data_IF_749346085106
#
_entry.id   IF_749346085106
#
_cell.length_a   1.000
_cell.length_b   1.000
_cell.length_c   1.000
_cell.angle_alpha   90.00
_cell.angle_beta   90.00
_cell.angle_gamma   90.00
#
_symmetry.space_group_name_H-M   'P 1'
#
loop_
_entity.id
_entity.type
_entity.pdbx_description
1 polymer ?
#
# COMPACT_ATOMS: atom_id res chain seq x y z
N UNK A 1 22.86 -21.48 9.22
CA UNK A 1 21.48 -21.96 9.00
C UNK A 1 20.56 -20.48 9.71
N UNK A 2 20.51 -19.93 9.06
CA UNK A 2 19.56 -18.99 9.17
C UNK A 2 18.22 -19.22 9.43
N UNK A 3 17.81 -18.74 10.53
CA UNK A 3 16.21 -19.22 10.66
C UNK A 3 15.03 -18.54 9.48
N UNK A 4 14.25 -18.48 8.73
CA UNK A 4 13.48 -18.30 7.93
C UNK A 4 12.95 -16.93 9.12
N UNK A 5 12.66 -15.78 8.35
CA UNK A 5 11.92 -14.49 9.46
C UNK A 5 10.19 -15.43 9.79
N UNK A 6 9.64 -15.19 10.53
CA UNK A 6 7.87 -15.61 11.17
C UNK A 6 7.73 -15.34 9.96
N UNK A 7 6.85 -16.14 9.46
CA UNK A 7 5.83 -16.07 8.62
C UNK A 7 4.88 -15.19 9.11
N UNK A 8 4.41 -13.95 8.29
CA UNK A 8 3.67 -13.16 9.32
C UNK A 8 2.30 -14.13 9.06
N UNK A 9 1.70 -13.88 9.88
CA UNK A 9 0.04 -14.91 10.27
C UNK A 9 -0.61 -14.26 9.80
N UNK A 10 -1.24 -14.65 8.70
CA UNK A 10 -2.25 -13.85 7.84
C UNK A 10 -3.57 -13.49 8.52
N UNK A 11 -3.49 -12.64 9.24
CA UNK A 11 -4.62 -11.16 9.92
C UNK A 11 -4.63 -10.32 8.84
N UNK A 12 -6.20 -9.96 8.98
CA UNK A 12 -6.56 -9.16 7.52
C UNK A 12 -5.62 -7.79 7.05
N UNK A 13 -4.52 -8.17 6.21
CA UNK A 13 -3.53 -7.51 5.86
C UNK A 13 -4.07 -6.15 5.72
N UNK A 14 -3.31 -5.29 6.40
CA UNK A 14 -3.18 -3.75 5.95
C UNK A 14 -2.31 -2.79 5.01
N UNK A 15 -3.00 -2.35 3.69
CA UNK A 15 -2.09 -2.00 2.65
C UNK A 15 -2.05 -0.53 2.90
N UNK A 16 -1.37 0.25 3.16
CA UNK A 16 -1.10 1.72 3.29
C UNK A 16 -1.05 1.80 1.09
N UNK A 17 -1.67 2.78 0.69
CA UNK A 17 -2.05 3.17 -0.55
C UNK A 17 -1.69 4.43 -0.56
N UNK A 18 -0.92 5.16 -1.72
CA UNK A 18 -0.66 6.47 -1.97
C UNK A 18 -1.18 7.53 -3.66
N UNK A 19 -1.46 6.80 -4.06
CA UNK A 19 -2.06 6.62 -5.60
C UNK A 19 -3.03 6.16 -6.32
N UNK A 20 -3.49 5.72 -7.34
CA UNK A 20 -4.44 5.45 -8.13
C UNK A 20 -4.82 4.31 -7.53
N UNK A 21 -4.52 3.43 -6.24
CA UNK A 21 -5.05 2.55 -5.54
C UNK A 21 -5.92 3.43 -3.99
N UNK A 22 -6.00 4.43 -4.09
CA UNK A 22 -6.84 5.60 -3.62
C UNK A 22 -8.29 5.43 -3.69
N UNK A 23 -8.37 5.05 -4.90
CA UNK A 23 -9.71 5.03 -5.66
C UNK A 23 -10.40 3.68 -5.48
N UNK A 24 -11.49 3.91 -5.29
CA UNK A 24 -12.26 2.61 -4.44
C UNK A 24 -12.77 1.50 -6.34
N UNK A 25 -12.85 2.43 -7.37
CA UNK A 25 -13.40 1.89 -8.50
C UNK A 25 -11.85 0.98 -8.98
N UNK A 26 -11.01 1.65 -8.74
CA UNK A 26 -9.73 1.42 -9.65
C UNK A 26 -9.63 -0.66 -8.83
N UNK A 27 -9.16 -0.15 -7.34
CA UNK A 27 -9.23 -1.61 -7.09
C UNK A 27 -10.41 -2.47 -6.92
N UNK A 28 -11.50 -2.43 -7.31
CA UNK A 28 -12.79 -2.69 -7.71
C UNK A 28 -12.80 -3.69 -9.01
N UNK A 29 -11.86 -3.04 -9.45
CA UNK A 29 -11.89 -3.42 -11.37
C UNK A 29 -10.19 -4.25 -11.07
N UNK A 30 -9.24 -4.01 -10.22
CA UNK A 30 -8.48 -4.86 -10.39
C UNK A 30 -8.00 -5.97 -9.48
N UNK A 31 -9.06 -6.14 -8.63
CA UNK A 31 -8.97 -7.30 -7.54
C UNK A 31 -10.50 -7.94 -7.91
N UNK A 32 -11.15 -7.43 -9.02
CA UNK A 32 -12.79 -8.14 -9.04
C UNK A 32 -13.59 -7.78 -7.71
N UNK A 33 -13.21 -7.40 -6.68
CA UNK A 33 -13.86 -7.10 -5.75
C UNK A 33 -13.65 -5.77 -4.75
N UNK A 34 -14.77 -4.91 -4.36
CA UNK A 34 -14.34 -3.90 -3.21
C UNK A 34 -14.25 -3.82 -1.73
N UNK A 35 -12.43 -3.56 -1.34
CA UNK A 35 -12.24 -3.61 -0.15
C UNK A 35 -13.15 -3.12 0.85
N UNK A 36 -13.81 -3.97 1.96
CA UNK A 36 -15.40 -3.51 2.60
C UNK A 36 -15.10 -2.14 3.54
N UNK A 37 -13.08 -1.48 3.65
CA UNK A 37 -12.89 -0.54 4.15
C UNK A 37 -11.64 -0.10 4.07
N UNK A 38 -11.62 1.40 3.75
CA UNK A 38 -11.34 1.98 3.37
C UNK A 38 -11.23 3.52 4.20
N UNK A 39 -9.33 3.69 5.35
CA UNK A 39 -9.46 4.41 6.12
C UNK A 39 -8.27 5.88 5.74
N UNK A 40 -8.65 6.89 5.92
CA UNK A 40 -7.69 8.09 5.27
C UNK A 40 -6.42 7.99 6.37
N UNK A 41 -4.98 7.61 6.26
CA UNK A 41 -3.82 7.35 6.58
C UNK A 41 -2.94 8.52 6.11
N UNK A 42 -1.89 8.69 7.74
CA UNK A 42 -1.29 9.63 7.10
C UNK A 42 0.42 8.25 7.45
N UNK A 43 1.04 8.48 6.32
CA UNK A 43 2.83 7.58 6.92
C UNK A 43 3.67 8.54 7.50
N UNK A 44 3.78 8.59 8.45
CA UNK A 44 5.19 9.69 9.16
C UNK A 44 6.25 9.51 8.35
N UNK A 45 7.42 10.09 8.81
CA UNK A 45 8.86 9.59 8.32
C UNK A 45 9.25 9.44 6.70
N UNK A 46 8.16 9.43 5.71
CA UNK A 46 8.15 9.24 4.48
C UNK A 46 7.92 10.20 3.57
N UNK A 47 8.53 10.51 2.54
CA UNK A 47 8.29 11.55 1.48
C UNK A 47 8.19 11.01 -0.22
N UNK A 48 7.00 11.51 -0.97
CA UNK A 48 6.88 10.95 -2.10
C UNK A 48 8.01 11.32 -3.00
N UNK A 49 8.58 11.00 -3.77
CA UNK A 49 9.31 11.72 -4.21
C UNK A 49 9.13 11.04 -6.38
N UNK A 50 8.74 12.07 -6.60
CA UNK A 50 8.78 12.09 -8.64
C UNK A 50 10.13 11.42 -9.35
N UNK A 51 10.56 10.32 -9.49
CA UNK A 51 11.79 9.79 -10.21
C UNK A 51 11.44 10.69 -11.58
N UNK A 52 12.63 10.88 -12.38
CA UNK A 52 12.81 11.91 -13.26
C UNK A 52 13.01 10.36 -14.30
N UNK A 53 11.69 10.42 -15.54
CA UNK A 53 11.54 9.15 -16.40
C UNK A 53 10.41 8.15 -16.14
N UNK A 54 9.78 8.56 -14.87
CA UNK A 54 9.17 7.66 -14.64
C UNK A 54 8.08 8.21 -14.41
N UNK A 55 6.56 7.33 -14.28
CA UNK A 55 4.93 8.10 -14.43
C UNK A 55 5.03 7.77 -12.76
N UNK A 56 5.45 6.65 -12.36
CA UNK A 56 5.05 6.65 -10.67
C UNK A 56 6.16 7.15 -9.78
N UNK A 57 5.17 7.92 -8.63
CA UNK A 57 6.08 8.65 -7.62
C UNK A 57 6.18 7.46 -6.76
N UNK A 58 7.72 7.41 -6.15
CA UNK A 58 8.03 6.46 -5.18
C UNK A 58 8.35 7.25 -3.79
N UNK A 59 7.88 6.07 -3.07
CA UNK A 59 8.10 6.62 -1.36
C UNK A 59 8.98 6.30 -0.88
N UNK A 60 10.35 7.35 -0.89
CA UNK A 60 11.29 7.16 0.25
C UNK A 60 11.17 7.39 2.09
N UNK A 61 12.27 7.31 2.65
CA UNK A 61 11.68 7.53 4.36
C UNK A 61 12.80 9.03 4.05
N UNK A 62 12.07 9.68 4.79
CA UNK A 62 12.19 11.37 5.10
C UNK A 62 12.04 11.69 6.00
N UNK A 63 12.94 11.93 6.86
CA UNK A 63 12.48 12.80 8.42
C UNK A 63 11.76 14.13 8.34
N UNK A 64 10.64 13.98 9.09
CA UNK A 64 9.57 15.26 8.96
C UNK A 64 8.87 15.29 7.72
N UNK A 65 8.86 14.63 6.95
CA UNK A 65 7.97 14.78 6.04
C UNK A 65 6.64 13.70 6.23
N UNK A 66 5.54 14.13 5.83
CA UNK A 66 4.06 12.60 6.00
C UNK A 66 3.78 12.60 4.72
N UNK A 67 3.44 11.54 4.18
CA UNK A 67 2.55 10.95 3.01
C UNK A 67 0.96 10.76 3.23
N UNK A 68 0.26 11.27 2.79
CA UNK A 68 -1.51 11.55 2.38
C UNK A 68 -1.67 10.22 2.14
N UNK A 69 -2.42 9.19 2.36
CA UNK A 69 -3.16 8.10 1.98
C UNK A 69 -4.39 7.69 1.91
N UNK A 70 -4.13 6.42 1.79
CA UNK A 70 -5.69 5.48 2.43
C UNK A 70 -4.95 4.55 2.50
N UNK A 71 -5.49 3.70 4.04
CA UNK A 71 -5.37 2.47 4.82
C UNK A 71 -6.12 1.76 4.19
N UNK A 72 -6.55 0.47 3.39
CA UNK A 72 -6.89 -0.42 3.07
C UNK A 72 -7.05 -1.40 3.91
N UNK A 73 -7.61 -2.25 4.87
CA UNK A 73 -7.59 -3.80 5.29
C UNK A 73 -8.49 -4.43 4.75
N UNK A 74 -7.89 -5.88 4.89
CA UNK A 74 -8.09 -6.92 4.22
C UNK A 74 -8.06 -6.97 2.70
N UNK A 75 -6.67 -6.41 2.01
CA UNK A 75 -5.93 -7.33 0.89
C UNK A 75 -5.73 -8.76 1.22
N UNK A 76 -6.44 -9.39 -0.11
CA UNK A 76 -5.73 -11.06 0.11
C UNK A 76 -4.71 -10.93 -1.27
N UNK A 77 -3.41 -11.35 -0.29
CA UNK A 77 -1.98 -11.22 -0.96
C UNK A 77 -2.18 -12.19 -2.09
N UNK A 78 -3.55 -12.98 -2.37
CA UNK A 78 -4.05 -14.16 -3.57
C UNK A 78 -3.85 -13.10 -4.73
N UNK A 79 -4.08 -11.82 -5.17
CA UNK A 79 -4.04 -10.79 -6.04
C UNK A 79 -2.34 -10.28 -6.72
N UNK A 80 -1.14 -10.73 -5.74
CA UNK A 80 0.14 -11.02 -5.54
C UNK A 80 0.80 -12.00 -6.41
N UNK A 81 0.09 -12.85 -7.13
CA UNK A 81 0.49 -13.84 -7.93
C UNK A 81 1.40 -13.77 -9.22
N UNK A 82 2.56 -14.05 -9.65
CA UNK A 82 3.24 -13.75 -10.83
C UNK A 82 2.45 -14.04 -11.84
#
# INVERSE_FOLDING_TARGET
>A
MASPPPVATAGPHSVFVYGTLMEEEVVRVLLGRAPPSSSPALLPDHRRFSLRGRVYPAILPARAHAVSGKVRVRLSLSSCQP
#
